data_IF_055956231894
#
_entry.id   IF_055956231894
#
_cell.length_a   1.000
_cell.length_b   1.000
_cell.length_c   1.000
_cell.angle_alpha   90.00
_cell.angle_beta   90.00
_cell.angle_gamma   90.00
#
_symmetry.space_group_name_H-M   'P 1'
#
loop_
_entity.id
_entity.type
_entity.pdbx_description
1 polymer ?
#
# COMPACT_ATOMS: atom_id res chain seq x y z
N UNK A 1 -24.34 22.99 5.92
CA UNK A 1 -24.00 22.70 4.96
C UNK A 1 -23.57 21.28 5.21
N UNK A 2 -24.58 20.12 5.90
CA UNK A 2 -24.13 18.70 6.35
C UNK A 2 -23.94 17.89 4.82
N UNK A 3 -22.76 17.09 5.20
CA UNK A 3 -22.86 15.66 4.24
C UNK A 3 -21.95 14.69 4.78
N UNK A 4 -22.82 14.49 5.83
CA UNK A 4 -22.19 12.86 6.99
C UNK A 4 -22.76 11.75 6.15
N UNK A 5 -21.70 11.44 4.99
CA UNK A 5 -21.57 10.05 4.24
C UNK A 5 -21.55 9.02 5.46
N UNK A 6 -22.58 8.71 5.92
CA UNK A 6 -22.41 7.00 6.75
C UNK A 6 -22.65 6.08 5.62
N UNK A 7 -21.18 6.14 5.15
CA UNK A 7 -21.15 4.77 4.20
C UNK A 7 -21.54 3.49 4.70
N UNK A 8 -21.96 2.86 4.68
CA UNK A 8 -22.68 1.15 4.98
C UNK A 8 -21.20 0.30 5.08
N UNK A 9 -21.34 -0.40 5.85
CA UNK A 9 -21.09 -1.36 6.33
C UNK A 9 -20.60 -2.09 4.82
N UNK A 10 -19.40 -2.32 4.56
CA UNK A 10 -19.09 -3.97 2.99
C UNK A 10 -18.73 -4.80 3.97
N UNK A 11 -19.67 -5.85 3.70
CA UNK A 11 -19.76 -7.09 4.20
C UNK A 11 -18.17 -7.60 4.16
N UNK A 12 -17.78 -8.62 4.38
CA UNK A 12 -16.35 -8.99 4.27
C UNK A 12 -16.06 -9.92 3.79
N UNK A 13 -16.01 -9.31 2.57
CA UNK A 13 -15.32 -10.08 1.34
C UNK A 13 -14.61 -10.11 2.19
N UNK A 14 -13.28 -10.95 1.90
CA UNK A 14 -11.86 -10.92 2.75
C UNK A 14 -11.29 -10.88 1.59
N UNK A 15 -10.94 -9.20 1.40
CA UNK A 15 -9.98 -8.43 0.63
C UNK A 15 -9.06 -9.61 0.13
N UNK A 16 -8.03 -10.03 -0.73
CA UNK A 16 -7.32 -10.33 -0.93
C UNK A 16 -5.99 -9.84 0.56
N UNK A 17 -5.79 -11.05 1.61
CA UNK A 17 -4.95 -10.15 2.73
C UNK A 17 -3.56 -9.43 2.19
N UNK A 18 -3.06 -9.81 1.07
CA UNK A 18 -1.99 -9.12 0.34
C UNK A 18 -2.28 -7.68 -0.53
N UNK A 19 -3.34 -7.62 -0.20
CA UNK A 19 -3.66 -5.69 -0.90
C UNK A 19 -3.65 -5.00 -0.07
N UNK A 20 -2.92 -4.37 0.38
CA UNK A 20 -2.80 -2.73 0.96
C UNK A 20 -3.79 -1.98 0.62
N UNK A 21 -4.58 -1.41 1.51
CA UNK A 21 -5.38 -0.31 1.29
C UNK A 21 -4.63 1.22 1.58
N UNK A 22 -5.48 2.65 0.55
CA UNK A 22 -4.88 3.57 0.47
C UNK A 22 -4.34 4.20 2.15
N UNK A 23 -5.52 4.13 3.02
CA UNK A 23 -5.78 4.36 3.86
C UNK A 23 -4.03 3.59 5.11
N UNK A 24 -3.83 2.30 5.02
CA UNK A 24 -2.78 1.45 5.56
C UNK A 24 -1.83 2.04 5.06
N UNK A 25 -1.57 2.28 3.60
CA UNK A 25 -0.43 2.78 2.84
C UNK A 25 0.15 4.15 3.56
N UNK A 26 -1.09 5.18 3.52
CA UNK A 26 -0.68 6.56 4.30
C UNK A 26 -0.42 6.63 5.60
N UNK A 27 0.01 5.68 6.13
CA UNK A 27 0.82 5.69 7.63
C UNK A 27 1.81 4.66 7.56
N UNK A 28 2.65 3.93 6.48
CA UNK A 28 3.18 2.99 6.30
C UNK A 28 4.55 4.04 5.52
N UNK A 29 3.87 4.37 3.88
CA UNK A 29 5.07 5.47 3.07
C UNK A 29 6.02 6.57 4.38
N UNK A 30 5.25 6.80 5.35
CA UNK A 30 6.35 8.23 5.68
C UNK A 30 7.40 7.48 6.59
N UNK A 31 7.39 6.57 6.84
CA UNK A 31 8.10 5.53 7.78
C UNK A 31 9.05 5.03 6.73
N UNK A 32 9.18 4.75 5.61
CA UNK A 32 10.36 4.50 4.84
C UNK A 32 11.26 5.32 4.65
N UNK A 33 12.74 5.26 4.66
CA UNK A 33 13.89 6.01 4.09
C UNK A 33 13.43 5.93 2.64
N UNK A 34 13.92 7.76 2.10
CA UNK A 34 13.39 8.00 0.71
C UNK A 34 14.56 7.04 0.06
N UNK A 35 14.06 6.78 -1.22
CA UNK A 35 14.93 5.96 -1.84
C UNK A 35 16.18 6.77 -2.20
N UNK A 36 17.67 5.76 -2.07
CA UNK A 36 19.37 5.96 -1.94
C UNK A 36 19.27 6.42 -3.70
N UNK A 37 20.12 7.57 -4.14
CA UNK A 37 20.38 7.68 -5.45
C UNK A 37 20.90 6.64 -5.95
N UNK A 38 20.40 6.78 -7.36
CA UNK A 38 21.44 4.80 -8.35
C UNK A 38 22.37 5.89 -8.82
N UNK A 39 23.88 4.81 -8.30
CA UNK A 39 24.99 4.99 -8.91
C UNK A 39 25.06 4.23 -10.57
N UNK A 40 24.23 3.79 -10.80
CA UNK A 40 24.14 3.39 -12.13
C UNK A 40 23.14 3.05 -12.76
N UNK A 41 22.66 3.45 -13.89
CA UNK A 41 21.65 3.06 -14.46
C UNK A 41 20.94 1.95 -14.81
N UNK A 42 20.23 1.27 -14.70
CA UNK A 42 19.28 -0.28 -14.33
C UNK A 42 18.08 -0.03 -14.73
N UNK A 43 17.54 -1.57 -13.93
CA UNK A 43 16.10 -1.57 -14.04
C UNK A 43 15.45 -0.37 -13.49
N UNK A 44 13.96 0.18 -13.23
CA UNK A 44 13.41 0.85 -12.87
C UNK A 44 13.63 0.50 -10.85
N UNK A 45 13.02 0.98 -10.23
CA UNK A 45 13.11 0.29 -9.10
C UNK A 45 11.24 0.10 -8.98
N UNK A 46 10.64 -1.43 -8.07
CA UNK A 46 9.47 -1.23 -7.97
C UNK A 46 9.07 -0.59 -7.37
N UNK A 47 7.70 0.19 -7.46
CA UNK A 47 6.89 1.00 -6.27
C UNK A 47 6.95 0.07 -4.92
N UNK A 48 7.29 0.96 -3.66
CA UNK A 48 7.64 0.27 -2.62
C UNK A 48 5.61 -0.73 -1.84
N UNK A 49 5.28 0.31 -2.46
CA UNK A 49 3.88 -0.32 -2.18
C UNK A 49 3.63 -2.25 -2.79
N UNK A 50 3.87 -1.74 -3.73
CA UNK A 50 3.79 -3.17 -4.95
C UNK A 50 4.65 -4.13 -4.37
N UNK A 51 5.80 -3.97 -4.19
CA UNK A 51 6.92 -4.21 -3.14
C UNK A 51 5.98 -5.16 -1.67
N UNK A 52 5.24 -4.80 -1.26
CA UNK A 52 4.58 -4.79 -0.04
C UNK A 52 3.45 -5.94 -0.23
N UNK A 53 2.73 -5.37 -1.00
CA UNK A 53 1.93 -6.54 -1.28
C UNK A 53 2.57 -7.78 -2.15
N UNK A 54 3.89 -7.61 -2.60
CA UNK A 54 4.30 -8.78 -3.27
C UNK A 54 4.82 -10.09 -1.90
N UNK A 55 5.38 -9.17 -0.93
CA UNK A 55 5.57 -9.70 0.41
C UNK A 55 4.34 -10.29 1.04
N UNK A 56 3.62 -9.82 1.11
CA UNK A 56 2.52 -10.38 2.01
C UNK A 56 1.71 -11.29 1.52
N UNK A 57 1.88 -11.45 -0.23
CA UNK A 57 1.08 -12.82 -0.91
C UNK A 57 1.98 -13.65 -0.70
N UNK A 58 3.35 -13.37 -0.13
CA UNK A 58 4.19 -14.96 -0.31
C UNK A 58 3.61 -15.24 1.28
N UNK A 59 4.10 -13.94 2.32
CA UNK A 59 3.86 -15.09 3.83
C UNK A 59 1.95 -15.54 4.19
N UNK A 60 0.97 -15.16 2.75
CA UNK A 60 -0.17 -15.38 3.04
C UNK A 60 -0.53 -17.14 2.87
#
# INVERSE_FOLDING_TARGET
MACRLVGRGVGKRQSRPWIVSDELWSFIEPLLPKPAPKLVSGRPRVPDRQALCGILFVLH
#
